data_IF_112848084725
#
_entry.id   IF_112848084725
#
_cell.length_a   1.000
_cell.length_b   1.000
_cell.length_c   1.000
_cell.angle_alpha   90.00
_cell.angle_beta   90.00
_cell.angle_gamma   90.00
#
_symmetry.space_group_name_H-M   'P 1'
#
loop_
_entity.id
_entity.type
_entity.pdbx_description
1 polymer ?
#
# COMPACT_ATOMS: atom_id res chain seq x y z
N UNK A 1 -21.70 6.95 -3.15
CA UNK A 1 -20.51 6.86 -4.18
C UNK A 1 -19.37 6.97 -3.01
N UNK A 2 -19.46 5.82 -2.47
CA UNK A 2 -18.15 6.01 -1.42
C UNK A 2 -16.73 6.34 -1.91
N UNK A 3 -16.40 5.81 -2.78
CA UNK A 3 -15.09 5.52 -3.21
C UNK A 3 -14.68 6.93 -4.04
N UNK A 4 -16.08 7.98 -3.65
CA UNK A 4 -15.27 9.83 -4.84
C UNK A 4 -14.45 10.08 -3.33
N UNK A 5 -14.98 9.31 -1.92
CA UNK A 5 -14.08 10.48 -0.95
C UNK A 5 -12.40 9.67 -0.54
N UNK A 6 -12.45 8.83 -1.47
CA UNK A 6 -10.63 8.23 -1.31
C UNK A 6 -9.70 9.43 -2.29
N UNK A 7 -8.51 9.69 -1.42
CA UNK A 7 -7.57 10.07 -1.93
C UNK A 7 -7.26 9.42 -3.33
N UNK A 8 -6.81 10.00 -4.51
CA UNK A 8 -6.21 9.43 -5.65
C UNK A 8 -4.97 9.02 -5.09
N UNK A 9 -3.86 8.75 -4.32
CA UNK A 9 -3.21 8.24 -3.87
C UNK A 9 -3.54 7.01 -3.73
N UNK A 10 -4.47 7.18 -2.92
CA UNK A 10 -4.89 5.61 -2.32
C UNK A 10 -5.71 4.53 -3.12
N UNK A 11 -6.23 5.68 -4.02
CA UNK A 11 -7.33 4.66 -5.13
C UNK A 11 -6.08 4.03 -6.29
N UNK A 12 -5.58 4.80 -6.90
CA UNK A 12 -3.94 4.83 -7.11
C UNK A 12 -3.29 3.12 -6.71
N UNK A 13 -2.69 3.36 -6.01
CA UNK A 13 -2.52 2.89 -4.96
C UNK A 13 -3.10 1.38 -4.80
N UNK A 14 -4.16 0.82 -4.62
CA UNK A 14 -4.84 -0.18 -4.24
C UNK A 14 -5.59 -0.79 -5.83
N UNK A 15 -5.66 -0.06 -6.86
CA UNK A 15 -5.89 -0.42 -7.92
C UNK A 15 -4.72 -1.09 -8.73
N UNK A 16 -3.30 -0.74 -8.29
CA UNK A 16 -2.11 -1.12 -9.12
C UNK A 16 -1.72 -2.12 -8.12
N UNK A 17 -2.25 -2.45 -6.85
CA UNK A 17 -1.60 -3.37 -6.23
C UNK A 17 -2.45 -4.33 -6.31
N UNK A 18 -3.88 -4.28 -6.51
CA UNK A 18 -4.62 -5.40 -7.00
C UNK A 18 -4.23 -6.08 -8.69
N UNK A 19 -3.64 -5.75 -9.26
CA UNK A 19 -2.84 -6.38 -10.43
C UNK A 19 -1.43 -6.86 -10.36
N UNK A 20 -1.21 -7.74 -11.16
CA UNK A 20 0.09 -8.02 -11.34
C UNK A 20 1.26 -6.93 -11.54
N UNK A 21 2.53 -6.93 -10.93
CA UNK A 21 3.54 -6.10 -10.21
C UNK A 21 3.44 -5.51 -11.48
N UNK A 22 3.93 -4.61 -11.94
CA UNK A 22 4.46 -3.45 -13.56
C UNK A 22 4.84 -2.08 -13.27
N UNK A 23 5.37 -1.92 -13.97
CA UNK A 23 6.72 -0.54 -13.52
C UNK A 23 5.49 0.62 -13.17
N UNK A 24 4.30 0.72 -13.53
CA UNK A 24 3.35 1.76 -12.95
C UNK A 24 3.16 1.55 -11.45
N UNK A 25 3.46 0.14 -10.76
CA UNK A 25 3.25 -0.05 -9.43
C UNK A 25 4.58 0.59 -8.68
N UNK A 26 5.82 0.52 -9.09
CA UNK A 26 6.84 1.08 -8.50
C UNK A 26 6.77 2.41 -8.99
N UNK A 27 6.58 2.75 -10.30
CA UNK A 27 6.66 4.86 -10.03
C UNK A 27 5.97 4.84 -9.70
N UNK A 28 4.80 4.51 -8.39
CA UNK A 28 4.35 5.29 -7.46
C UNK A 28 5.17 5.80 -5.95
N UNK A 29 6.54 4.69 -6.03
CA UNK A 29 7.20 5.46 -5.00
C UNK A 29 8.56 6.18 -5.34
N UNK A 30 8.33 6.74 -4.50
CA UNK A 30 10.20 8.03 -4.55
C UNK A 30 10.82 6.61 -4.73
N UNK A 31 12.00 7.32 -4.85
CA UNK A 31 13.75 6.01 -5.29
C UNK A 31 13.81 5.30 -3.94
N UNK A 32 14.05 6.12 -2.66
CA UNK A 32 14.41 6.30 -1.15
C UNK A 32 13.28 5.83 -0.77
N UNK A 33 12.51 4.80 -1.19
CA UNK A 33 11.17 5.46 -0.39
C UNK A 33 11.39 3.94 0.52
N UNK A 34 10.47 3.70 1.58
CA UNK A 34 10.57 2.69 2.79
C UNK A 34 9.30 1.76 2.71
N UNK A 35 9.12 0.29 2.54
CA UNK A 35 7.93 -0.39 2.80
C UNK A 35 8.82 -1.26 4.27
N UNK A 36 7.08 -1.18 4.97
CA UNK A 36 7.30 -1.68 6.29
C UNK A 36 6.14 -2.78 6.40
N UNK A 37 6.79 -4.31 6.46
CA UNK A 37 5.36 -5.11 6.25
C UNK A 37 6.13 -6.04 7.38
N UNK A 38 4.97 -6.47 8.15
CA UNK A 38 5.68 -7.73 9.48
C UNK A 38 6.44 -7.11 10.32
N UNK A 39 6.32 -5.72 10.61
CA UNK A 39 7.97 -5.35 11.05
C UNK A 39 9.48 -5.44 10.31
N UNK A 40 9.20 -5.92 9.15
CA UNK A 40 10.44 -5.99 8.37
C UNK A 40 10.47 -4.39 7.60
N UNK A 41 11.30 -4.10 7.47
CA UNK A 41 11.60 -3.28 6.41
C UNK A 41 12.35 -3.52 5.35
N UNK A 42 11.61 -2.77 4.14
CA UNK A 42 12.24 -3.36 2.71
C UNK A 42 12.60 -1.79 2.13
N UNK A 43 14.04 -1.72 1.63
CA UNK A 43 14.23 0.36 1.23
C UNK A 43 14.88 0.27 0.29
N UNK A 44 14.42 1.69 -0.73
CA UNK A 44 14.08 1.56 -1.98
C UNK A 44 13.60 0.62 -3.02
N UNK A 45 13.96 0.75 -3.96
CA UNK A 45 13.03 0.42 -5.50
C UNK A 45 13.18 -1.10 -5.23
N UNK A 46 14.61 -1.20 -5.18
CA UNK A 46 15.17 -3.24 -5.14
C UNK A 46 14.27 -3.57 -4.12
N UNK A 47 14.53 -2.91 -3.09
CA UNK A 47 13.86 -3.91 -2.14
C UNK A 47 12.32 -4.27 -1.84
N UNK A 48 11.73 -2.70 -2.56
CA UNK A 48 10.57 -2.71 -2.63
C UNK A 48 10.03 -3.72 -3.50
N UNK A 49 10.69 -4.03 -4.76
CA UNK A 49 10.35 -4.90 -5.81
C UNK A 49 10.70 -6.84 -5.04
N UNK A 50 11.84 -6.53 -4.46
CA UNK A 50 12.16 -7.92 -3.59
C UNK A 50 11.05 -8.31 -2.48
N UNK A 51 10.22 -7.11 -1.75
CA UNK A 51 9.27 -7.22 -0.86
C UNK A 51 8.02 -8.05 -1.59
N UNK A 52 7.57 -7.37 -2.85
CA UNK A 52 6.19 -7.79 -3.85
C UNK A 52 7.02 -8.76 -4.42
N UNK A 53 7.68 -9.47 -4.86
CA UNK A 53 7.52 -10.73 -5.48
C UNK A 53 7.29 -11.80 -4.35
N UNK A 54 7.30 -11.70 -2.88
CA UNK A 54 6.99 -12.68 -1.91
C UNK A 54 5.77 -12.29 -1.58
N UNK A 55 5.26 -11.12 -1.86
CA UNK A 55 3.46 -10.73 -1.51
C UNK A 55 2.70 -11.44 -2.75
N UNK A 56 1.69 -12.07 -2.38
CA UNK A 56 0.50 -13.10 -3.46
C UNK A 56 -0.19 -11.64 -3.57
N UNK A 57 -1.29 -12.28 -4.68
CA UNK A 57 -1.95 -11.07 -4.93
C UNK A 57 -3.09 -11.43 -4.34
N UNK A 58 -3.74 -10.65 -4.02
CA UNK A 58 -5.13 -10.61 -2.71
C UNK A 58 -6.00 -9.45 -3.50
N UNK A 59 -7.04 -9.36 -2.65
CA UNK A 59 -7.92 -8.76 -3.02
C UNK A 59 -8.38 -7.86 -1.71
N UNK A 60 -8.16 -6.30 -2.12
CA UNK A 60 -8.12 -5.11 -0.74
C UNK A 60 -9.53 -4.44 -1.05
N UNK A 61 -10.86 -4.60 0.06
CA UNK A 61 -10.85 -3.64 0.39
C UNK A 61 -10.56 -2.52 1.14
N UNK A 62 -10.99 -1.19 1.13
CA UNK A 62 -10.58 -0.06 1.22
C UNK A 62 -12.08 -0.11 2.28
N UNK A 63 -12.17 0.45 3.46
CA UNK A 63 -13.28 0.64 4.65
C UNK A 63 -13.11 2.10 4.56
N UNK A 64 -11.77 2.43 4.97
CA UNK A 64 -11.94 4.01 5.58
C UNK A 64 -10.72 4.60 5.61
N UNK A 65 -10.57 5.98 5.60
CA UNK A 65 -9.04 6.28 5.40
C UNK A 65 -9.16 7.74 5.80
N UNK A 66 -8.33 8.43 6.34
CA UNK A 66 -7.97 9.38 7.45
C UNK A 66 -6.91 10.00 7.06
N UNK A 67 -6.79 11.33 6.69
CA UNK A 67 -5.52 12.06 7.28
C UNK A 67 -4.70 11.48 8.52
N UNK A 68 -3.17 11.47 8.24
CA UNK A 68 -2.10 10.58 9.31
C UNK A 68 -1.44 11.86 9.27
N UNK A 69 -0.07 11.19 10.04
CA UNK A 69 0.87 12.19 10.14
C UNK A 69 1.90 12.23 8.72
N UNK A 70 1.56 13.40 7.68
CA UNK A 70 2.33 13.43 7.11
C UNK A 70 2.12 12.31 5.60
N UNK A 71 0.84 12.24 5.37
CA UNK A 71 -0.12 11.35 4.90
C UNK A 71 -1.35 10.60 5.25
N UNK A 72 -1.61 9.83 4.96
CA UNK A 72 -3.26 9.07 4.98
C UNK A 72 -3.43 7.70 5.80
N UNK A 73 -4.30 7.32 6.64
CA UNK A 73 -3.94 6.11 7.00
C UNK A 73 -5.41 5.37 6.51
N UNK A 74 -5.46 3.91 5.97
CA UNK A 74 -6.47 3.61 5.18
C UNK A 74 -6.51 2.36 5.67
N UNK A 75 -7.98 1.97 6.44
CA UNK A 75 -8.16 0.26 7.10
C UNK A 75 -8.57 -0.21 5.97
N UNK A 76 -7.70 -1.57 5.58
CA UNK A 76 -8.07 -2.58 4.14
C UNK A 76 -8.81 -3.76 4.78
N UNK A 77 -9.27 -4.52 4.38
CA UNK A 77 -9.51 -6.20 4.70
C UNK A 77 -8.75 -6.50 3.21
N UNK A 78 -7.91 -7.17 3.78
CA UNK A 78 -6.98 -8.03 2.89
C UNK A 78 -7.86 -9.68 2.32
N UNK A 79 -7.83 -9.97 1.56
CA UNK A 79 -8.86 -11.13 1.19
C UNK A 79 -7.73 -11.97 0.17
N UNK A 80 -7.84 -13.25 0.47
CA UNK A 80 -6.90 -14.19 -0.54
C UNK A 80 -7.00 -15.91 0.14
N UNK A 81 -6.03 -16.15 -0.62
CA UNK A 81 -6.05 -17.83 -0.34
C UNK A 81 -4.99 -17.89 0.59
N UNK A 82 -4.57 -17.70 2.19
CA UNK A 82 -4.11 -17.55 2.92
C UNK A 82 -4.79 -17.84 4.59
N UNK A 83 -4.05 -18.72 5.21
CA UNK A 83 -4.55 -18.33 6.73
C UNK A 83 -5.07 -17.27 7.17
N UNK A 84 -6.30 -17.40 7.48
CA UNK A 84 -6.92 -16.27 8.90
C UNK A 84 -7.86 -15.62 7.73
N UNK A 85 -7.54 -15.60 6.15
CA UNK A 85 -8.30 -14.64 5.28
C UNK A 85 -9.84 -14.43 5.74
N UNK A 86 -10.33 -13.52 5.79
CA UNK A 86 -9.91 -12.03 5.62
C UNK A 86 -9.39 -11.48 6.68
N UNK A 87 -8.46 -11.00 6.65
CA UNK A 87 -7.38 -9.88 7.88
C UNK A 87 -7.84 -8.21 7.43
N UNK A 88 -8.02 -7.74 8.60
CA UNK A 88 -7.81 -6.02 8.64
C UNK A 88 -6.39 -5.58 9.08
N UNK A 89 -6.05 -4.74 7.76
CA UNK A 89 -4.99 -4.16 8.26
C UNK A 89 -5.04 -2.63 8.04
N UNK A 90 -4.25 -2.16 8.71
CA UNK A 90 -3.93 -0.29 8.84
C UNK A 90 -2.65 -0.19 7.48
N UNK A 91 -3.16 0.42 6.37
CA UNK A 91 -1.89 1.08 5.49
C UNK A 91 -1.73 2.59 5.60
N UNK A 92 -0.32 2.81 6.53
CA UNK A 92 0.26 4.43 6.32
C UNK A 92 0.62 4.67 5.50
N UNK A 93 0.45 5.87 4.59
CA UNK A 93 1.35 6.16 3.64
C UNK A 93 1.88 7.79 4.00
N UNK A 94 2.88 7.83 3.68
CA UNK A 94 3.41 9.43 3.53
C UNK A 94 3.99 9.77 2.34
N UNK A 95 3.54 10.71 1.87
CA UNK A 95 3.95 10.96 0.49
C UNK A 95 5.18 12.27 0.49
N UNK A 96 5.79 13.11 -0.94
CA UNK A 96 6.38 13.92 -0.91
C UNK A 96 5.64 14.89 -1.49
N UNK A 97 5.75 15.98 -2.10
CA UNK A 97 4.96 17.10 -2.74
C UNK A 97 4.83 16.62 -4.16
N UNK A 98 5.61 15.13 -4.61
CA UNK A 98 5.18 15.12 -5.87
C UNK A 98 4.18 14.16 -6.16
N UNK A 99 3.40 13.69 -4.96
CA UNK A 99 2.50 12.83 -4.59
C UNK A 99 2.70 11.26 -4.58
N UNK A 100 4.33 11.13 -4.50
CA UNK A 100 5.05 10.04 -4.67
C UNK A 100 5.29 9.41 -3.05
N UNK A 101 4.57 8.11 -2.87
CA UNK A 101 5.26 7.38 -1.27
C UNK A 101 6.45 7.09 -1.54
N UNK A 102 6.90 7.74 -0.19
CA UNK A 102 8.07 7.79 0.84
C UNK A 102 8.15 6.84 1.51
N UNK A 103 7.02 6.58 2.03
CA UNK A 103 6.71 5.42 3.60
C UNK A 103 5.67 4.80 3.33
N UNK A 104 5.61 3.23 2.82
CA UNK A 104 4.36 2.85 3.52
C UNK A 104 4.58 1.96 4.87
N UNK A 105 3.62 1.58 5.67
CA UNK A 105 3.64 0.67 6.81
C UNK A 105 2.58 -0.17 7.38
N UNK A 106 2.48 -0.92 6.98
CA UNK A 106 1.85 -2.27 7.25
C UNK A 106 1.32 -2.78 8.23
N UNK A 107 0.03 -2.81 9.58
CA UNK A 107 0.35 -3.41 10.13
C UNK A 107 -1.19 -3.81 10.58
N UNK A 108 -1.44 -4.82 11.58
CA UNK A 108 -2.42 -5.19 12.15
C UNK A 108 -3.60 -4.06 12.59
#
# INVERSE_FOLDING_TARGET
>A
MPDTTAPPLIRRYFDLASQPDSDAYFAQFAVDATVEDEGTQHHGIDGIRAWRASVPLVTYTVHAVQAGDGGFDAAVDIAGDFPGSPVRLTFHFEHDSSARITKLTIRP
#
